data_IF_079945424157
#
_entry.id   IF_079945424157
#
_cell.length_a   1.000
_cell.length_b   1.000
_cell.length_c   1.000
_cell.angle_alpha   90.00
_cell.angle_beta   90.00
_cell.angle_gamma   90.00
#
_symmetry.space_group_name_H-M   'P 1'
#
loop_
_entity.id
_entity.type
_entity.pdbx_description
1 polymer ?
#
# COMPACT_ATOMS: atom_id res chain seq x y z
N UNK A 1 -16.78 -14.98 -14.31
CA UNK A 1 -16.26 -13.52 -13.86
C UNK A 1 -17.89 -13.08 -13.02
N UNK A 2 -17.54 -12.64 -12.04
CA UNK A 2 -18.67 -12.74 -11.04
C UNK A 2 -19.83 -11.20 -11.42
N UNK A 3 -21.02 -11.14 -11.05
CA UNK A 3 -21.60 -9.94 -11.35
C UNK A 3 -21.67 -8.79 -10.79
N UNK A 4 -21.38 -8.86 -10.10
CA UNK A 4 -20.78 -7.61 -9.02
C UNK A 4 -19.48 -6.81 -9.70
N UNK A 5 -18.53 -7.94 -10.13
CA UNK A 5 -17.12 -7.67 -11.22
C UNK A 5 -17.46 -6.64 -12.42
N UNK A 6 -18.80 -7.33 -13.41
CA UNK A 6 -19.19 -6.72 -14.66
C UNK A 6 -19.51 -5.26 -13.79
N UNK A 7 -20.39 -5.39 -13.04
CA UNK A 7 -21.14 -4.03 -12.98
C UNK A 7 -19.84 -2.37 -12.59
N UNK A 8 -19.00 -3.27 -11.76
CA UNK A 8 -18.16 -2.39 -11.45
C UNK A 8 -16.94 -2.38 -12.48
N UNK A 9 -16.85 -3.11 -13.78
CA UNK A 9 -16.35 -2.65 -15.11
C UNK A 9 -17.14 -1.57 -15.70
N UNK A 10 -18.55 -1.79 -15.27
CA UNK A 10 -19.17 -0.58 -16.19
C UNK A 10 -19.57 0.25 -15.85
N UNK A 11 -19.46 0.86 -14.50
CA UNK A 11 -19.54 1.95 -13.54
C UNK A 11 -18.43 2.31 -13.51
N UNK A 12 -18.22 3.49 -14.13
CA UNK A 12 -17.15 4.51 -14.78
C UNK A 12 -16.78 5.51 -13.52
N UNK A 13 -17.48 5.56 -12.39
CA UNK A 13 -17.15 5.76 -10.99
C UNK A 13 -16.39 5.11 -10.06
N UNK A 14 -16.34 3.36 -10.70
CA UNK A 14 -15.86 3.25 -10.06
C UNK A 14 -14.33 3.08 -9.09
N UNK A 15 -13.34 3.65 -9.93
CA UNK A 15 -12.42 4.54 -9.31
C UNK A 15 -12.31 5.47 -8.24
N UNK A 16 -13.03 6.63 -9.00
CA UNK A 16 -13.23 7.42 -7.74
C UNK A 16 -14.14 7.00 -6.77
N UNK A 17 -14.44 6.34 -6.50
CA UNK A 17 -15.45 5.37 -5.35
C UNK A 17 -14.53 4.58 -4.60
N UNK A 18 -13.64 3.89 -5.19
CA UNK A 18 -12.46 2.98 -4.71
C UNK A 18 -11.22 4.00 -4.11
N UNK A 19 -11.19 5.20 -4.51
CA UNK A 19 -10.23 6.27 -4.18
C UNK A 19 -10.83 7.15 -2.49
N UNK A 20 -12.16 7.02 -2.40
CA UNK A 20 -12.90 7.69 -1.73
C UNK A 20 -13.19 6.84 -0.45
N UNK A 21 -13.47 5.25 -0.69
CA UNK A 21 -13.64 4.15 0.57
C UNK A 21 -12.08 4.24 1.02
N UNK A 22 -10.92 4.00 -0.02
CA UNK A 22 -9.19 4.28 0.69
C UNK A 22 -8.97 5.26 1.56
N UNK A 23 -9.84 6.16 1.16
CA UNK A 23 -9.37 7.57 1.64
C UNK A 23 -10.61 8.20 2.59
N UNK A 24 -11.51 7.16 3.51
CA UNK A 24 -11.75 7.30 4.68
C UNK A 24 -11.49 5.98 5.71
N UNK A 25 -11.41 5.09 5.18
CA UNK A 25 -10.57 4.07 5.54
C UNK A 25 -9.64 3.43 4.88
N UNK A 26 -8.27 2.80 5.53
CA UNK A 26 -7.16 2.39 4.80
C UNK A 26 -7.47 0.72 4.39
N UNK A 27 -7.25 0.78 3.34
CA UNK A 27 -7.61 -0.54 2.62
C UNK A 27 -9.19 -0.72 2.18
N UNK A 28 -9.93 0.21 2.27
CA UNK A 28 -11.61 0.10 1.74
C UNK A 28 -11.91 -0.26 0.46
N UNK A 29 -10.93 1.08 -0.13
CA UNK A 29 -11.30 0.94 -1.66
C UNK A 29 -10.63 -0.78 -2.04
N UNK A 30 -9.64 -1.21 -1.39
CA UNK A 30 -9.27 -2.52 -2.18
C UNK A 30 -10.47 -3.57 -2.16
N UNK A 31 -11.52 -3.41 -0.92
CA UNK A 31 -12.33 -4.67 -0.54
C UNK A 31 -13.77 -4.22 -1.69
N UNK A 32 -13.56 -2.43 -1.90
CA UNK A 32 -14.72 -2.65 -3.14
C UNK A 32 -14.26 -3.05 -4.27
N UNK A 33 -13.30 -3.24 -4.58
CA UNK A 33 -12.73 -3.73 -5.97
C UNK A 33 -12.47 -5.07 -6.04
N UNK A 34 -12.68 -5.87 -4.80
CA UNK A 34 -12.10 -7.18 -4.72
C UNK A 34 -11.17 -7.63 -4.50
N UNK A 35 -9.86 -6.54 -4.59
CA UNK A 35 -8.42 -7.06 -4.40
C UNK A 35 -8.29 -7.25 -2.92
N UNK A 36 -9.16 -7.94 -1.76
CA UNK A 36 -9.15 -7.88 -0.21
C UNK A 36 -7.64 -8.28 0.28
N UNK A 37 -6.92 -8.93 -0.70
CA UNK A 37 -5.54 -10.17 -0.34
C UNK A 37 -4.41 -8.28 -0.37
N UNK A 38 -5.00 -7.63 -0.76
CA UNK A 38 -3.72 -6.27 -0.57
C UNK A 38 -3.96 -5.57 0.62
N UNK A 39 -4.63 -6.15 1.63
CA UNK A 39 -5.79 -4.91 2.86
C UNK A 39 -4.29 -5.43 3.75
N UNK A 40 -3.62 -6.71 3.92
CA UNK A 40 -2.72 -6.96 4.92
C UNK A 40 -1.43 -6.22 4.83
N UNK A 41 -1.25 -5.70 3.45
CA UNK A 41 -0.06 -5.01 3.56
C UNK A 41 -0.08 -3.73 3.39
N UNK A 42 -1.17 -2.95 3.03
CA UNK A 42 -1.42 -1.43 3.65
C UNK A 42 -1.53 -1.39 5.18
N UNK A 43 -2.13 -2.21 6.12
CA UNK A 43 -2.15 -2.50 7.26
C UNK A 43 -0.61 -2.33 7.85
N UNK A 44 0.49 -4.13 7.25
CA UNK A 44 1.57 -3.57 7.76
C UNK A 44 2.54 -2.73 7.84
N UNK A 45 2.29 -1.74 6.57
CA UNK A 45 3.05 -0.54 6.12
C UNK A 45 2.70 0.67 7.14
N UNK A 46 1.23 0.82 7.17
CA UNK A 46 1.07 1.72 8.14
C UNK A 46 1.52 0.84 9.88
N UNK A 47 0.83 0.15 10.09
CA UNK A 47 1.14 -0.61 11.62
C UNK A 47 2.88 -0.54 11.77
N UNK A 48 3.59 -0.93 11.03
CA UNK A 48 5.32 -0.75 11.41
C UNK A 48 5.73 0.69 11.51
N UNK A 49 5.00 2.17 10.86
CA UNK A 49 4.86 3.02 10.29
C UNK A 49 4.60 3.88 11.86
N UNK A 50 3.62 3.61 12.26
CA UNK A 50 2.88 3.81 13.51
C UNK A 50 3.87 3.08 14.59
N UNK A 51 4.17 1.98 14.68
CA UNK A 51 5.49 1.31 15.60
C UNK A 51 6.51 2.25 15.93
N UNK A 52 7.01 2.95 14.67
CA UNK A 52 8.50 3.76 14.56
C UNK A 52 7.95 4.69 15.20
N UNK A 53 6.93 5.60 14.87
CA UNK A 53 6.67 6.72 15.65
C UNK A 53 6.71 6.89 17.07
N UNK A 54 5.69 5.99 17.18
CA UNK A 54 5.76 5.50 18.75
C UNK A 54 7.08 5.41 19.67
N UNK A 55 7.80 4.33 19.02
CA UNK A 55 8.82 3.70 19.28
C UNK A 55 9.85 5.50 19.82
N UNK A 56 10.05 6.19 18.70
CA UNK A 56 10.66 7.25 18.66
C UNK A 56 10.06 8.32 19.56
N UNK A 57 9.50 8.48 19.38
CA UNK A 57 8.77 9.51 20.18
C UNK A 57 8.75 8.83 21.65
N UNK A 58 8.76 8.53 22.02
CA UNK A 58 9.12 7.83 24.04
C UNK A 58 10.49 8.24 24.11
N UNK A 59 11.37 7.47 23.14
CA UNK A 59 12.82 7.41 23.40
C UNK A 59 12.85 9.35 23.48
N UNK A 60 12.73 10.09 22.47
CA UNK A 60 12.74 11.33 22.35
C UNK A 60 12.49 12.12 23.71
N UNK A 61 11.10 11.53 24.49
CA UNK A 61 10.73 12.18 25.52
C UNK A 61 11.74 11.64 26.82
N UNK A 62 12.07 10.26 26.54
CA UNK A 62 13.15 10.28 27.51
C UNK A 62 14.22 11.16 27.92
N UNK A 63 15.32 11.13 26.40
CA UNK A 63 15.98 11.97 26.63
C UNK A 63 15.59 13.33 27.23
N UNK A 64 14.49 13.94 26.40
CA UNK A 64 14.36 15.22 26.84
C UNK A 64 14.12 15.61 28.25
N UNK A 65 13.33 15.04 28.86
CA UNK A 65 13.14 14.70 29.95
C UNK A 65 14.46 14.39 31.23
N UNK A 66 15.30 13.92 30.80
CA UNK A 66 16.61 13.42 31.66
C UNK A 66 17.35 15.13 31.61
N UNK A 67 17.71 15.50 30.04
CA UNK A 67 18.14 16.92 30.08
C UNK A 67 17.85 17.63 30.72
N UNK A 68 15.88 18.06 30.88
CA UNK A 68 15.70 19.17 31.36
C UNK A 68 15.40 18.81 33.09
N UNK A 69 15.87 17.33 33.55
CA UNK A 69 16.30 17.10 35.15
C UNK A 69 17.52 17.70 35.37
N UNK A 70 18.72 17.21 34.70
CA UNK A 70 19.94 18.02 34.85
C UNK A 70 20.14 19.59 34.64
N UNK A 71 19.33 20.03 33.89
CA UNK A 71 19.23 21.68 33.91
C UNK A 71 18.90 22.17 35.23
N UNK A 72 18.22 21.27 36.03
CA UNK A 72 17.23 21.85 37.13
C UNK A 72 18.10 21.67 38.45
N UNK A 73 19.48 21.06 38.57
CA UNK A 73 20.41 20.77 39.06
C UNK A 73 19.96 18.93 39.65
N UNK A 74 19.28 18.37 38.92
CA UNK A 74 19.57 17.39 39.34
C UNK A 74 20.15 16.43 38.52
N UNK A 75 20.85 15.51 39.59
CA UNK A 75 21.89 14.02 38.62
C UNK A 75 20.97 12.49 39.33
N UNK A 76 19.76 12.72 39.17
CA UNK A 76 18.77 11.44 39.53
C UNK A 76 18.01 10.95 38.25
N UNK A 77 18.47 11.47 36.97
CA UNK A 77 18.21 10.93 35.60
C UNK A 77 18.70 9.55 35.26
N UNK A 78 17.63 8.96 34.40
CA UNK A 78 17.91 7.41 34.08
C UNK A 78 19.12 7.18 33.35
N UNK A 79 19.67 8.40 32.42
CA UNK A 79 20.86 8.73 31.60
C UNK A 79 22.27 8.38 32.36
N UNK A 80 22.24 8.81 34.19
CA UNK A 80 23.15 9.80 34.73
C UNK A 80 24.47 9.46 34.70
N UNK A 81 24.39 7.86 34.55
CA UNK A 81 26.21 6.54 34.51
C UNK A 81 26.04 6.74 33.28
N UNK A 82 25.07 6.61 32.05
CA UNK A 82 25.64 5.64 30.96
C UNK A 82 26.04 6.83 29.95
N UNK A 83 25.27 8.20 29.98
CA UNK A 83 25.45 9.26 29.53
C UNK A 83 25.52 10.39 29.90
N UNK A 84 26.86 10.49 30.48
CA UNK A 84 27.09 11.62 31.56
C UNK A 84 27.12 12.85 30.91
N UNK A 85 27.37 13.05 29.38
CA UNK A 85 27.09 14.25 29.15
C UNK A 85 26.27 14.74 28.53
N UNK A 86 25.65 15.48 28.40
CA UNK A 86 24.18 16.89 28.29
C UNK A 86 24.25 17.12 26.62
N UNK A 87 25.42 16.61 25.96
CA UNK A 87 25.88 17.04 24.62
C UNK A 87 24.82 16.01 23.75
N UNK A 88 25.52 14.50 24.85
CA UNK A 88 25.09 13.41 24.13
C UNK A 88 23.59 13.19 23.94
N UNK A 89 22.89 13.67 25.46
CA UNK A 89 21.39 13.24 25.71
C UNK A 89 21.07 14.30 24.25
N UNK A 90 21.33 16.01 23.89
CA UNK A 90 20.97 16.31 22.86
C UNK A 90 21.08 15.40 21.75
N UNK A 91 22.04 15.08 21.17
CA UNK A 91 22.49 14.17 20.07
C UNK A 91 21.02 12.88 20.12
N UNK A 92 20.56 12.38 21.43
CA UNK A 92 20.22 10.98 21.57
C UNK A 92 18.87 12.05 21.17
N UNK A 93 18.36 12.75 21.61
CA UNK A 93 17.09 13.18 21.33
C UNK A 93 16.54 13.76 20.01
N UNK A 94 17.82 14.13 19.26
CA UNK A 94 18.16 14.71 18.05
C UNK A 94 17.38 13.76 17.12
N UNK A 95 18.46 12.27 17.47
CA UNK A 95 18.03 11.48 16.54
C UNK A 95 16.91 10.78 16.13
N UNK A 96 16.08 10.24 17.83
CA UNK A 96 14.97 10.21 17.83
C UNK A 96 14.02 11.11 17.19
N UNK A 97 13.54 11.83 17.45
CA UNK A 97 13.31 13.23 16.83
C UNK A 97 13.02 12.42 15.38
N UNK A 98 14.09 12.53 14.64
CA UNK A 98 14.25 12.60 12.84
C UNK A 98 14.10 11.35 13.02
N UNK A 99 13.94 9.92 13.21
CA UNK A 99 13.06 8.98 13.09
C UNK A 99 11.96 9.22 13.52
N UNK A 100 11.16 9.45 14.38
CA UNK A 100 9.88 10.13 14.38
C UNK A 100 9.11 10.95 13.36
N UNK A 101 9.84 11.85 13.11
CA UNK A 101 9.50 12.66 11.97
C UNK A 101 9.47 11.72 10.87
N UNK A 102 10.45 11.07 11.00
CA UNK A 102 10.38 10.28 9.01
C UNK A 102 9.13 9.01 8.97
N UNK A 103 9.23 8.26 10.16
CA UNK A 103 7.86 7.72 10.79
C UNK A 103 6.58 7.97 10.47
N UNK A 104 6.23 9.44 10.80
CA UNK A 104 5.30 10.45 10.35
C UNK A 104 5.27 10.64 8.84
N UNK A 105 6.23 10.89 7.99
CA UNK A 105 6.10 10.85 6.91
C UNK A 105 5.55 9.54 6.04
N UNK A 106 6.43 8.24 6.40
CA UNK A 106 5.45 7.06 6.01
C UNK A 106 4.34 6.87 6.12
N UNK A 107 3.93 7.25 7.73
CA UNK A 107 2.23 6.95 7.56
C UNK A 107 1.49 7.88 6.58
N UNK A 108 1.82 9.58 6.43
CA UNK A 108 1.33 10.32 5.47
C UNK A 108 1.30 9.27 3.82
N UNK A 109 2.89 8.81 3.63
CA UNK A 109 3.08 8.52 2.50
C UNK A 109 2.19 6.96 1.91
N UNK A 110 1.99 6.07 3.07
CA UNK A 110 1.60 4.75 3.08
C UNK A 110 -0.38 4.90 2.95
N UNK A 111 -0.54 6.08 3.63
CA UNK A 111 -1.75 6.70 3.50
C UNK A 111 -2.02 7.24 2.40
N UNK A 112 -1.84 7.92 1.61
CA UNK A 112 -1.59 8.51 0.31
C UNK A 112 -1.86 7.34 -1.13
N UNK A 113 -0.88 6.72 -0.74
CA UNK A 113 -0.08 5.61 -1.72
C UNK A 113 -1.22 4.54 -1.85
N UNK A 114 -2.25 4.02 -0.39
CA UNK A 114 -3.29 3.34 -0.42
C UNK A 114 -4.36 3.76 -1.35
N UNK A 115 -4.56 4.77 -1.16
CA UNK A 115 -5.79 6.02 -2.06
C UNK A 115 -5.20 5.41 -3.39
N UNK A 116 -4.42 5.77 -3.74
CA UNK A 116 -3.55 5.78 -5.06
C UNK A 116 -3.64 4.49 -6.08
N UNK A 117 -3.38 3.41 -5.18
CA UNK A 117 -3.19 2.05 -5.74
C UNK A 117 -4.37 1.79 -5.73
N UNK A 118 -5.26 2.10 -4.95
CA UNK A 118 -6.98 1.32 -5.30
C UNK A 118 -7.82 2.49 -6.20
N UNK A 119 -7.55 3.22 -6.40
CA UNK A 119 -7.88 4.16 -7.86
C UNK A 119 -7.14 3.83 -9.07
N UNK A 120 -5.60 3.60 -9.12
CA UNK A 120 -4.77 2.88 -10.02
C UNK A 120 -5.69 1.38 -10.54
N UNK A 121 -5.46 0.97 -9.77
CA UNK A 121 -6.36 -0.81 -9.61
C UNK A 121 -7.36 -0.80 -10.20
N UNK A 122 -8.87 0.24 -9.62
CA UNK A 122 -9.87 0.26 -10.30
C UNK A 122 -9.60 0.62 -12.13
N UNK A 123 -8.80 1.51 -12.18
CA UNK A 123 -9.35 2.79 -13.56
C UNK A 123 -8.31 1.43 -14.43
N UNK A 124 -7.22 0.19 -13.82
CA UNK A 124 -6.83 -0.83 -14.43
C UNK A 124 -8.05 -2.29 -14.54
N UNK A 125 -8.91 -1.88 -13.87
CA UNK A 125 -9.49 -3.30 -13.96
C UNK A 125 -11.11 -2.73 -15.12
N UNK A 126 -10.97 -1.44 -15.25
CA UNK A 126 -12.00 -1.20 -16.49
C UNK A 126 -11.50 -1.03 -17.57
N UNK A 127 -10.43 -0.96 -17.57
CA UNK A 127 -9.48 -1.04 -18.81
C UNK A 127 -9.54 -2.29 -19.78
N UNK A 128 -9.94 -2.33 -21.09
CA UNK A 128 -10.56 -3.06 -21.63
C UNK A 128 -9.49 -4.46 -22.22
N UNK A 129 -8.96 -5.55 -21.44
CA UNK A 129 -8.59 -6.77 -21.87
C UNK A 129 -9.83 -7.09 -22.35
N UNK A 130 -10.50 -7.23 -23.61
CA UNK A 130 -11.28 -8.24 -24.51
C UNK A 130 -10.48 -9.34 -24.61
N UNK A 131 -11.07 -10.36 -23.94
CA UNK A 131 -10.90 -11.66 -23.79
C UNK A 131 -11.40 -12.23 -25.86
N UNK A 132 -11.50 -11.15 -26.07
CA UNK A 132 -12.23 -11.38 -27.68
C UNK A 132 -11.26 -12.15 -28.97
N UNK A 133 -9.85 -12.01 -28.63
CA UNK A 133 -8.66 -12.82 -29.23
C UNK A 133 -8.39 -14.13 -28.77
N UNK A 134 -9.27 -14.92 -29.36
CA UNK A 134 -9.40 -16.50 -28.66
C UNK A 134 -8.16 -17.21 -30.27
N UNK A 135 -7.39 -17.50 -30.11
CA UNK A 135 -6.83 -19.11 -30.93
C UNK A 135 -7.16 -20.15 -29.91
N UNK A 136 -8.03 -20.72 -31.16
CA UNK A 136 -8.08 -21.90 -31.25
C UNK A 136 -7.39 -23.20 -32.96
N UNK A 137 -6.64 -24.22 -31.91
CA UNK A 137 -6.62 -24.79 -33.20
C UNK A 137 -7.82 -25.38 -34.32
N UNK A 138 -7.52 -25.52 -35.23
CA UNK A 138 -8.43 -25.36 -36.62
C UNK A 138 -8.04 -26.52 -37.23
N UNK A 139 -9.01 -27.78 -37.32
CA UNK A 139 -8.79 -29.01 -38.18
C UNK A 139 -10.15 -29.05 -39.14
N UNK A 140 -9.64 -29.44 -40.35
CA UNK A 140 -10.81 -29.70 -41.17
C UNK A 140 -10.26 -30.37 -42.15
N UNK A 141 -11.22 -31.75 -42.67
CA UNK A 141 -10.80 -32.61 -43.62
C UNK A 141 -11.80 -32.29 -44.51
N UNK A 142 -10.97 -31.99 -45.53
CA UNK A 142 -12.03 -32.05 -46.99
C UNK A 142 -12.38 -33.48 -47.57
N UNK A 143 -13.47 -33.80 -47.31
CA UNK A 143 -14.31 -35.21 -47.70
C UNK A 143 -14.03 -35.55 -49.08
N UNK A 144 -13.62 -34.49 -49.85
CA UNK A 144 -13.57 -34.81 -51.77
C UNK A 144 -12.09 -35.27 -51.93
N UNK A 145 -11.00 -34.32 -51.46
CA UNK A 145 -9.54 -34.17 -51.40
C UNK A 145 -8.88 -35.53 -50.28
N UNK A 146 -9.63 -36.09 -49.60
CA UNK A 146 -8.71 -36.78 -48.56
C UNK A 146 -7.67 -36.13 -47.64
N UNK A 147 -8.03 -35.05 -48.00
CA UNK A 147 -6.33 -34.26 -47.13
C UNK A 147 -7.07 -33.48 -46.04
N UNK A 148 -5.68 -33.63 -44.73
CA UNK A 148 -6.45 -32.95 -43.36
C UNK A 148 -5.62 -31.75 -43.36
N UNK A 149 -6.23 -30.38 -43.07
CA UNK A 149 -5.82 -29.00 -43.73
C UNK A 149 -5.04 -28.76 -41.85
N UNK A 150 -4.26 -28.57 -41.49
CA UNK A 150 -4.03 -27.74 -39.77
C UNK A 150 -3.89 -26.26 -39.93
N UNK A 151 -4.64 -25.65 -39.12
CA UNK A 151 -4.65 -24.49 -39.25
C UNK A 151 -4.52 -23.71 -37.59
N UNK A 152 -4.50 -22.26 -37.38
CA UNK A 152 -4.69 -21.77 -36.04
C UNK A 152 -5.86 -20.70 -36.41
N UNK A 153 -6.88 -20.64 -35.95
CA UNK A 153 -8.05 -19.81 -35.90
C UNK A 153 -8.52 -19.16 -34.95
N UNK A 154 -7.96 -17.53 -35.67
CA UNK A 154 -8.27 -16.16 -34.70
C UNK A 154 -9.60 -15.98 -34.62
N UNK A 155 -10.31 -16.14 -33.48
CA UNK A 155 -11.74 -15.32 -33.74
C UNK A 155 -11.72 -14.04 -33.08
N UNK A 156 -11.81 -12.61 -34.04
CA UNK A 156 -12.03 -11.55 -33.74
C UNK A 156 -13.51 -11.37 -33.55
N UNK A 157 -13.86 -10.82 -32.69
CA UNK A 157 -15.57 -10.14 -32.60
C UNK A 157 -15.10 -8.68 -32.21
N UNK A 158 -15.23 -7.77 -33.62
CA UNK A 158 -15.48 -6.24 -33.54
C UNK A 158 -16.27 -5.92 -32.70
#
# INVERSE_FOLDING_TARGET
MSERKKLLIEDPLTPSKAAFYSAVLPGLGQIYIGKSWKVPFVYGAIGASVYGYVYNQKEMDRYRTAYKRRLAGFQDDEFKTLIPDNSKLIEGMKFHKSYRDMSFLFILGTYMLNILDANVSAHLMQFNVKDNLSLKPHFESDFLTKESNYGIKVLVKL
#
